data_IF_037650697243
#
_entry.id   IF_037650697243
#
_cell.length_a   1.000
_cell.length_b   1.000
_cell.length_c   1.000
_cell.angle_alpha   90.00
_cell.angle_beta   90.00
_cell.angle_gamma   90.00
#
_symmetry.space_group_name_H-M   'P 1'
#
loop_
_entity.id
_entity.type
_entity.pdbx_description
1 polymer ?
#
# COMPACT_ATOMS: atom_id res chain seq x y z
N UNK A 1 5.56 -21.40 -23.21
CA UNK A 1 5.61 -20.31 -22.96
C UNK A 1 4.08 -19.82 -22.35
N UNK A 2 3.71 -20.00 -21.07
CA UNK A 2 2.18 -20.19 -20.52
C UNK A 2 1.67 -18.82 -20.95
N UNK A 3 0.95 -18.43 -21.76
CA UNK A 3 0.65 -17.13 -21.36
C UNK A 3 -0.60 -17.10 -20.95
N UNK A 4 -0.43 -16.26 -19.77
CA UNK A 4 -1.74 -16.19 -19.21
C UNK A 4 -2.44 -14.27 -19.56
N UNK A 5 -3.48 -14.74 -20.05
CA UNK A 5 -4.18 -13.54 -20.15
C UNK A 5 -4.89 -12.99 -19.25
N UNK A 6 -4.34 -11.38 -18.72
CA UNK A 6 -5.30 -11.01 -18.18
C UNK A 6 -6.54 -11.28 -17.83
N UNK A 7 -7.38 -10.96 -16.33
CA UNK A 7 -8.80 -11.34 -16.18
C UNK A 7 -9.63 -10.08 -17.34
N UNK A 8 -10.60 -10.49 -17.53
CA UNK A 8 -11.96 -9.96 -18.75
C UNK A 8 -11.10 -10.07 -19.88
N UNK A 9 -10.80 -10.80 -20.33
CA UNK A 9 -10.40 -11.48 -21.47
C UNK A 9 -10.20 -13.32 -21.33
N UNK A 10 -10.41 -13.45 -22.90
CA UNK A 10 -10.09 -15.03 -23.21
C UNK A 10 -9.88 -15.30 -24.50
N UNK A 11 -9.19 -16.74 -25.02
CA UNK A 11 -8.65 -17.08 -26.58
C UNK A 11 -9.85 -17.76 -26.94
N UNK A 12 -10.27 -16.59 -27.80
CA UNK A 12 -11.41 -17.60 -28.69
C UNK A 12 -10.75 -17.41 -30.23
N UNK A 13 -10.61 -18.77 -31.05
CA UNK A 13 -9.92 -18.96 -32.38
C UNK A 13 -8.64 -18.29 -32.52
N UNK A 14 -7.54 -18.47 -31.73
CA UNK A 14 -6.54 -17.72 -31.59
C UNK A 14 -6.70 -16.36 -31.59
N UNK A 15 -7.63 -15.59 -31.27
CA UNK A 15 -7.52 -14.22 -30.65
C UNK A 15 -7.86 -14.47 -29.66
N UNK A 16 -7.28 -12.64 -28.90
CA UNK A 16 -8.06 -12.06 -27.51
C UNK A 16 -9.26 -11.87 -27.46
N UNK A 17 -10.19 -11.99 -27.23
CA UNK A 17 -11.30 -11.67 -27.14
C UNK A 17 -12.18 -11.71 -25.51
N UNK A 18 -13.16 -10.27 -25.66
CA UNK A 18 -13.54 -10.06 -23.98
C UNK A 18 -14.12 -11.50 -23.55
N UNK A 19 -14.25 -11.22 -22.40
CA UNK A 19 -15.06 -12.31 -21.31
C UNK A 19 -15.53 -11.36 -20.83
N UNK A 20 -16.98 -11.70 -21.21
CA UNK A 20 -18.52 -10.63 -20.45
C UNK A 20 -18.68 -11.00 -19.29
N UNK A 21 -18.30 -11.94 -18.51
CA UNK A 21 -18.31 -12.04 -17.10
C UNK A 21 -17.22 -11.36 -16.36
N UNK A 22 -15.92 -11.86 -16.76
CA UNK A 22 -14.43 -11.23 -16.17
C UNK A 22 -14.72 -9.67 -16.57
N UNK A 23 -15.01 -9.46 -17.67
CA UNK A 23 -14.97 -8.25 -17.55
C UNK A 23 -16.00 -7.04 -16.98
N UNK A 24 -16.84 -7.46 -16.50
CA UNK A 24 -17.81 -6.78 -15.73
C UNK A 24 -17.38 -6.68 -14.32
N UNK A 25 -16.64 -7.57 -13.93
CA UNK A 25 -16.28 -7.84 -12.47
C UNK A 25 -14.67 -6.45 -12.49
N UNK A 26 -13.62 -6.12 -14.03
CA UNK A 26 -12.53 -5.72 -13.99
C UNK A 26 -13.35 -4.20 -13.84
N UNK A 27 -14.62 -4.04 -14.89
CA UNK A 27 -15.03 -2.64 -14.46
C UNK A 27 -15.60 -2.15 -13.24
N UNK A 28 -16.07 -2.80 -12.74
CA UNK A 28 -16.49 -3.11 -11.16
C UNK A 28 -15.14 -2.44 -10.23
N UNK A 29 -14.45 -3.41 -10.14
CA UNK A 29 -13.27 -3.01 -9.72
C UNK A 29 -12.86 -1.48 -9.36
N UNK A 30 -12.49 -1.73 -11.16
CA UNK A 30 -11.93 0.39 -11.63
C UNK A 30 -13.23 1.62 -10.62
N UNK A 31 -14.04 0.84 -11.01
CA UNK A 31 -15.43 1.85 -10.45
C UNK A 31 -15.32 2.10 -8.63
N UNK A 32 -15.22 0.61 -8.16
CA UNK A 32 -15.06 0.95 -6.37
C UNK A 32 -13.32 1.77 -6.05
N UNK A 33 -12.58 1.62 -7.35
CA UNK A 33 -11.32 2.27 -7.12
C UNK A 33 -11.63 3.66 -7.34
N UNK A 34 -12.43 4.03 -8.43
CA UNK A 34 -12.40 5.47 -8.52
C UNK A 34 -13.48 6.20 -7.00
N UNK A 35 -14.32 5.18 -6.53
CA UNK A 35 -15.44 6.20 -5.61
C UNK A 35 -14.56 6.16 -4.40
N UNK A 36 -13.42 5.73 -4.10
CA UNK A 36 -12.30 6.27 -3.20
C UNK A 36 -12.10 4.37 -1.99
N UNK A 37 -12.41 3.07 -2.89
CA UNK A 37 -12.52 2.01 -1.65
C UNK A 37 -10.92 1.70 -2.21
N UNK A 38 -10.50 1.64 -1.26
CA UNK A 38 -8.97 0.79 -1.14
C UNK A 38 -8.39 -0.63 -1.89
N UNK A 39 -7.72 -0.68 -2.45
CA UNK A 39 -7.53 -2.61 -3.03
C UNK A 39 -7.74 -3.32 -2.18
N UNK A 40 -7.51 -3.56 -0.65
CA UNK A 40 -7.76 -4.24 0.02
C UNK A 40 -8.89 -4.35 0.72
N UNK A 41 -9.96 -3.95 0.51
CA UNK A 41 -11.29 -4.05 0.87
C UNK A 41 -11.73 -4.07 -0.69
N UNK A 42 -11.49 -3.50 -1.87
CA UNK A 42 -12.17 -4.43 -3.05
C UNK A 42 -11.62 -6.46 -3.14
N UNK A 43 -10.81 -6.16 -2.29
CA UNK A 43 -10.22 -8.04 -2.88
C UNK A 43 -11.25 -8.72 -1.44
N UNK A 44 -11.31 -8.15 -0.29
CA UNK A 44 -12.15 -8.64 0.79
C UNK A 44 -13.42 -8.89 -0.03
N UNK A 45 -14.38 -7.46 -0.31
CA UNK A 45 -15.55 -7.68 -1.54
C UNK A 45 -15.84 -8.67 -2.22
N UNK A 46 -14.60 -9.03 -3.19
CA UNK A 46 -14.91 -10.09 -3.96
C UNK A 46 -14.70 -11.63 -3.68
N UNK A 47 -14.23 -11.56 -2.54
CA UNK A 47 -14.12 -13.18 -1.55
C UNK A 47 -15.14 -12.96 -1.01
N UNK A 48 -15.97 -12.38 0.01
CA UNK A 48 -17.25 -12.17 0.01
C UNK A 48 -18.19 -12.47 -0.70
N UNK A 49 -18.19 -12.19 -1.94
CA UNK A 49 -18.97 -12.53 -2.91
C UNK A 49 -18.45 -13.86 -3.76
N UNK A 50 -17.41 -14.21 -3.39
CA UNK A 50 -17.46 -15.44 -4.01
C UNK A 50 -16.68 -15.33 -5.62
N UNK A 51 -16.53 -14.39 -6.09
CA UNK A 51 -16.20 -13.62 -7.20
C UNK A 51 -14.92 -14.59 -7.61
N UNK A 52 -14.53 -15.08 -8.62
CA UNK A 52 -13.01 -16.60 -9.25
C UNK A 52 -12.64 -15.53 -9.48
N UNK A 53 -11.02 -15.30 -10.01
CA UNK A 53 -9.75 -14.73 -10.58
C UNK A 53 -9.85 -15.43 -11.87
N UNK A 54 -8.80 -14.45 -12.62
CA UNK A 54 -8.48 -15.43 -13.80
C UNK A 54 -7.96 -16.68 -13.69
N UNK A 55 -7.71 -17.75 -12.89
CA UNK A 55 -7.61 -19.00 -12.49
C UNK A 55 -8.54 -19.70 -11.87
N UNK A 56 -10.09 -19.06 -12.12
CA UNK A 56 -11.27 -19.87 -11.22
C UNK A 56 -11.32 -20.18 -9.96
N UNK A 57 -10.54 -19.06 -9.06
CA UNK A 57 -9.93 -19.68 -7.57
C UNK A 57 -10.54 -18.62 -7.03
N UNK A 58 -11.18 -18.28 -6.23
CA UNK A 58 -11.91 -17.02 -4.97
C UNK A 58 -10.62 -16.80 -3.89
N UNK A 59 -9.74 -16.10 -4.89
CA UNK A 59 -8.46 -15.80 -3.97
C UNK A 59 -7.50 -14.44 -4.45
N UNK A 60 -8.37 -13.70 -3.76
CA UNK A 60 -8.24 -12.41 -4.35
C UNK A 60 -7.22 -11.29 -3.37
N UNK A 61 -6.38 -10.64 -3.58
CA UNK A 61 -5.18 -9.82 -2.61
C UNK A 61 -5.19 -8.06 -3.28
N UNK A 62 -4.59 -7.48 -2.42
CA UNK A 62 -4.63 -5.79 -2.18
C UNK A 62 -3.56 -5.79 -3.69
N UNK A 63 -2.48 -6.75 -3.93
CA UNK A 63 -1.52 -7.04 -5.09
C UNK A 63 -1.87 -7.25 -6.29
N UNK A 64 -3.30 -8.04 -6.34
CA UNK A 64 -3.66 -8.49 -7.14
C UNK A 64 -4.80 -7.63 -7.90
N UNK A 65 -5.75 -6.75 -7.27
CA UNK A 65 -6.09 -5.60 -7.54
C UNK A 65 -5.28 -4.41 -7.73
N UNK A 66 -4.35 -4.30 -7.64
CA UNK A 66 -3.16 -3.26 -7.74
C UNK A 66 -2.79 -3.78 -9.42
N UNK A 67 -1.97 -4.46 -9.52
CA UNK A 67 -2.22 -5.23 -10.83
C UNK A 67 -3.12 -5.05 -11.68
N UNK A 68 -4.38 -5.34 -11.77
CA UNK A 68 -5.58 -5.07 -12.49
C UNK A 68 -5.83 -3.39 -12.78
N UNK A 69 -5.56 -2.50 -11.87
CA UNK A 69 -5.54 -1.00 -11.72
C UNK A 69 -4.55 -0.37 -12.51
N UNK A 70 -3.35 -1.20 -12.69
CA UNK A 70 -2.13 -1.28 -13.15
C UNK A 70 -2.24 -1.50 -15.01
N UNK A 71 -2.82 -2.44 -15.37
CA UNK A 71 -2.63 -2.96 -16.65
C UNK A 71 -3.53 -2.28 -17.75
N UNK A 72 -2.58 -1.74 -18.48
CA UNK A 72 -3.31 -0.51 -19.63
C UNK A 72 -3.25 -1.26 -20.55
N UNK A 73 -3.42 -2.72 -21.22
CA UNK A 73 -4.39 -3.65 -21.78
C UNK A 73 -5.79 -3.38 -21.79
N UNK A 74 -6.25 -2.85 -20.73
CA UNK A 74 -7.88 -2.61 -20.69
C UNK A 74 -7.87 -1.36 -21.38
N UNK A 75 -7.27 -0.36 -21.64
CA UNK A 75 -7.28 0.56 -22.56
C UNK A 75 -7.41 0.48 -24.16
N UNK A 76 -7.29 -0.98 -24.87
CA UNK A 76 -7.31 -1.45 -26.18
C UNK A 76 -6.04 -1.30 -26.59
N UNK A 77 -5.64 -2.07 -27.23
CA UNK A 77 -4.19 -2.03 -27.77
C UNK A 77 -4.56 -3.27 -28.99
N UNK A 78 -3.48 -3.42 -30.29
CA UNK A 78 -3.59 -4.37 -31.00
C UNK A 78 -4.16 -5.51 -31.02
N UNK A 79 -3.90 -5.73 -29.69
CA UNK A 79 -4.31 -7.46 -29.68
C UNK A 79 -5.49 -7.61 -28.29
N UNK A 80 -6.00 -6.57 -27.57
CA UNK A 80 -6.54 -6.48 -26.90
C UNK A 80 -7.51 -5.48 -27.03
N UNK A 81 -8.72 -5.99 -26.91
CA UNK A 81 -10.51 -4.85 -27.24
C UNK A 81 -10.23 -3.93 -25.98
N UNK A 82 -10.46 -2.91 -26.12
CA UNK A 82 -10.95 -1.96 -25.36
C UNK A 82 -12.10 -2.42 -23.79
N UNK A 83 -11.85 -2.04 -22.70
CA UNK A 83 -12.91 -2.56 -21.78
C UNK A 83 -12.81 -1.82 -20.86
N UNK A 84 -11.82 -0.65 -20.81
CA UNK A 84 -11.64 0.48 -19.49
C UNK A 84 -11.99 1.96 -20.50
N UNK A 85 -12.78 2.87 -19.83
CA UNK A 85 -12.55 4.08 -20.49
C UNK A 85 -10.98 5.04 -20.37
N UNK A 86 -10.58 5.69 -21.30
CA UNK A 86 -8.97 6.23 -20.99
C UNK A 86 -9.02 7.41 -19.94
N UNK A 87 -10.28 7.92 -19.92
CA UNK A 87 -10.26 9.27 -18.80
C UNK A 87 -10.41 8.76 -16.78
N UNK A 88 -11.34 7.47 -17.17
CA UNK A 88 -11.42 6.75 -16.17
C UNK A 88 -10.11 6.28 -15.32
N UNK A 89 -9.34 5.58 -16.67
CA UNK A 89 -7.72 5.01 -16.17
C UNK A 89 -7.10 6.33 -15.78
N UNK A 90 -6.59 7.21 -16.56
CA UNK A 90 -5.99 8.07 -16.00
C UNK A 90 -6.73 9.00 -14.89
N UNK A 91 -7.64 9.04 -14.37
CA UNK A 91 -8.11 9.67 -12.84
C UNK A 91 -7.84 8.21 -11.57
N UNK A 92 -7.62 7.45 -11.96
CA UNK A 92 -6.93 6.56 -11.37
C UNK A 92 -5.85 6.07 -11.02
N UNK A 93 -5.33 6.53 -12.15
CA UNK A 93 -3.46 6.33 -12.28
C UNK A 93 -3.49 7.72 -11.23
N UNK A 94 -3.25 9.31 -11.22
CA UNK A 94 -3.47 10.35 -10.76
C UNK A 94 -4.04 10.18 -9.26
N UNK A 95 -5.00 9.42 -9.36
CA UNK A 95 -5.34 9.17 -7.81
C UNK A 95 -4.07 7.88 -6.61
N UNK A 96 -3.52 6.96 -7.43
CA UNK A 96 -2.45 5.98 -7.31
C UNK A 96 -1.45 6.56 -7.10
N UNK A 97 -1.13 7.90 -7.29
CA UNK A 97 0.13 8.53 -7.59
C UNK A 97 0.57 9.63 -6.30
N UNK A 98 -0.56 10.19 -6.08
CA UNK A 98 -1.00 10.98 -4.74
C UNK A 98 -1.05 10.41 -3.95
N UNK A 99 -1.27 8.96 -3.65
CA UNK A 99 -1.53 8.07 -2.66
C UNK A 99 0.13 7.61 -2.52
N UNK A 100 0.54 7.11 -3.32
CA UNK A 100 2.21 6.85 -3.89
C UNK A 100 3.09 7.50 -2.81
N UNK A 101 3.01 9.37 -3.18
CA UNK A 101 3.59 9.85 -2.66
C UNK A 101 3.24 10.67 -1.06
N UNK A 102 1.43 10.39 -0.74
CA UNK A 102 1.14 10.91 0.85
C UNK A 102 1.45 9.85 1.60
N UNK A 103 1.72 8.31 1.39
CA UNK A 103 1.78 7.27 2.29
C UNK A 103 3.02 6.56 2.05
N UNK A 104 4.38 7.15 1.14
CA UNK A 104 5.52 6.73 0.70
C UNK A 104 5.62 5.27 0.53
N UNK A 105 5.55 4.75 -0.53
CA UNK A 105 6.26 3.05 -0.92
C UNK A 105 7.84 3.18 -0.63
N UNK A 106 7.70 2.34 0.33
CA UNK A 106 9.14 1.65 0.29
C UNK A 106 10.06 2.16 1.20
N UNK A 107 10.26 2.85 2.23
CA UNK A 107 10.91 3.04 3.32
C UNK A 107 9.29 2.62 4.65
N UNK A 108 9.60 1.56 4.94
CA UNK A 108 8.69 1.38 6.75
C UNK A 108 9.12 3.28 7.30
N UNK A 109 8.61 3.71 7.09
CA UNK A 109 8.39 4.41 7.90
C UNK A 109 8.18 3.98 9.20
N UNK A 110 9.49 3.81 9.57
CA UNK A 110 9.88 3.06 11.11
C UNK A 110 8.93 4.74 11.60
N UNK A 111 7.84 4.44 12.51
CA UNK A 111 6.89 4.73 13.13
C UNK A 111 7.85 6.33 13.96
N UNK A 112 8.14 7.37 13.26
CA UNK A 112 9.59 8.06 13.85
C UNK A 112 8.78 8.43 15.38
N UNK A 113 9.38 7.94 16.59
CA UNK A 113 9.45 8.29 17.76
C UNK A 113 9.07 8.89 17.74
N UNK A 114 8.96 10.47 16.95
CA UNK A 114 8.70 11.58 17.17
C UNK A 114 7.48 12.22 16.97
N UNK A 115 6.58 11.04 16.34
CA UNK A 115 4.71 11.20 16.70
C UNK A 115 4.58 10.88 18.11
N UNK A 116 5.40 9.99 18.81
CA UNK A 116 4.92 10.09 20.17
C UNK A 116 4.78 11.52 21.27
N UNK A 117 3.53 11.75 21.77
CA UNK A 117 3.29 12.59 22.64
C UNK A 117 3.97 13.80 22.77
N UNK A 118 5.55 13.21 23.49
CA UNK A 118 5.84 14.48 24.03
C UNK A 118 7.22 14.58 23.15
N UNK A 119 7.47 13.82 21.63
CA UNK A 119 8.86 14.53 20.67
C UNK A 119 8.73 16.06 20.45
N UNK A 120 9.90 16.44 20.80
CA UNK A 120 10.00 17.64 20.61
C UNK A 120 9.75 18.55 21.67
N UNK A 121 8.95 18.16 23.06
CA UNK A 121 8.60 19.00 24.15
C UNK A 121 9.41 18.69 24.97
N UNK A 122 10.13 17.64 25.49
CA UNK A 122 10.50 17.33 26.68
C UNK A 122 12.28 17.89 26.61
N UNK A 123 12.59 18.82 27.78
CA UNK A 123 13.64 19.29 27.58
C UNK A 123 14.68 18.79 29.09
N UNK A 124 15.87 18.37 28.82
CA UNK A 124 16.13 17.77 30.12
C UNK A 124 16.18 18.89 31.40
N UNK A 125 16.01 18.79 32.01
CA UNK A 125 16.53 20.03 33.70
C UNK A 125 17.60 20.08 33.63
N UNK A 126 18.46 19.18 33.30
CA UNK A 126 20.57 19.26 34.08
C UNK A 126 21.10 20.08 32.96
N UNK A 127 20.94 19.41 31.14
CA UNK A 127 21.88 20.29 30.84
C UNK A 127 20.66 20.88 29.56
N UNK A 128 19.52 21.51 29.23
CA UNK A 128 18.52 21.59 28.10
C UNK A 128 18.25 20.92 27.01
N UNK A 129 19.12 19.86 26.84
CA UNK A 129 18.59 19.05 25.51
C UNK A 129 17.69 17.93 25.44
N UNK A 130 17.16 17.83 23.92
CA UNK A 130 15.33 17.05 23.94
C UNK A 130 15.82 16.02 24.60
N UNK A 131 15.16 15.51 25.31
CA UNK A 131 14.31 13.72 25.09
C UNK A 131 13.91 13.10 23.80
N UNK A 132 14.41 12.01 23.87
CA UNK A 132 14.35 10.95 22.62
C UNK A 132 13.89 9.92 23.52
N UNK A 133 13.06 9.61 22.73
CA UNK A 133 12.71 7.99 23.05
C UNK A 133 13.12 6.96 22.54
N UNK A 134 14.05 6.11 23.50
CA UNK A 134 14.58 5.08 23.71
C UNK A 134 14.14 3.88 24.27
N UNK A 135 14.38 2.65 22.58
CA UNK A 135 14.46 1.56 22.35
C UNK A 135 15.53 0.87 22.76
N UNK A 136 14.95 -0.21 23.83
CA UNK A 136 16.35 -0.94 24.48
C UNK A 136 16.22 -1.82 23.07
N UNK A 137 17.51 -2.62 22.85
CA UNK A 137 17.67 -3.75 22.09
C UNK A 137 16.86 -4.88 23.06
N UNK A 138 16.01 -5.53 21.61
CA UNK A 138 15.00 -6.68 22.42
C UNK A 138 15.55 -7.45 23.14
N UNK A 139 16.83 -7.87 23.15
CA UNK A 139 17.22 -9.22 24.37
C UNK A 139 17.31 -8.37 25.99
N UNK A 140 17.30 -7.27 25.65
CA UNK A 140 16.56 -6.93 27.46
C UNK A 140 15.44 -6.27 27.59
N UNK A 141 14.83 -7.34 28.05
CA UNK A 141 13.51 -7.10 28.83
C UNK A 141 13.26 -5.64 29.34
N UNK A 142 13.53 -4.71 28.77
CA UNK A 142 13.55 -3.37 29.47
C UNK A 142 12.71 -2.17 28.69
N UNK A 143 11.42 -1.78 29.23
CA UNK A 143 10.50 -1.03 28.71
C UNK A 143 10.97 -0.09 28.05
N UNK A 144 10.28 0.81 27.01
CA UNK A 144 10.91 1.66 25.99
C UNK A 144 10.45 2.79 27.30
N UNK A 145 11.75 4.13 27.18
CA UNK A 145 11.86 5.00 28.41
C UNK A 145 12.24 6.48 27.34
N UNK A 146 11.68 7.40 27.60
CA UNK A 146 12.50 8.62 27.36
C UNK A 146 14.20 9.02 28.28
N UNK A 147 14.79 9.07 27.36
CA UNK A 147 16.15 9.50 27.82
C UNK A 147 17.03 11.10 27.18
N UNK A 148 17.20 11.35 27.95
CA UNK A 148 18.31 12.86 27.52
C UNK A 148 18.86 12.59 26.26
N UNK A 149 19.12 13.68 25.09
CA UNK A 149 20.16 13.07 23.89
C UNK A 149 21.28 13.05 24.11
N UNK A 150 21.65 14.01 25.45
CA UNK A 150 23.29 13.85 25.67
C UNK A 150 23.98 12.60 26.58
N UNK A 151 22.78 12.14 27.25
CA UNK A 151 23.31 11.16 27.85
C UNK A 151 22.73 10.42 27.25
N UNK A 152 21.97 9.85 25.89
CA UNK A 152 22.56 8.71 24.97
C UNK A 152 23.55 8.78 24.55
N UNK A 153 24.38 9.80 24.55
CA UNK A 153 25.04 9.85 23.30
C UNK A 153 26.58 10.01 23.83
N UNK A 154 26.70 10.34 24.75
CA UNK A 154 27.72 11.14 25.44
C UNK A 154 27.84 10.33 26.72
N UNK A 155 26.92 9.38 27.57
CA UNK A 155 26.85 8.58 28.65
C UNK A 155 26.87 9.80 29.97
N UNK A 156 26.71 9.20 31.34
CA UNK A 156 26.64 9.90 32.64
C UNK A 156 27.86 11.06 32.40
N UNK A 157 28.72 11.32 31.82
CA UNK A 157 30.00 12.17 32.11
C UNK A 157 29.42 13.75 31.54
N UNK A 158 27.90 13.77 30.47
CA UNK A 158 27.73 15.19 30.40
C UNK A 158 26.38 15.62 30.71
N UNK A 159 25.32 14.13 31.43
CA UNK A 159 24.06 14.44 32.00
C UNK A 159 24.23 13.49 32.67
N UNK A 160 23.36 13.53 33.97
CA UNK A 160 23.14 12.73 34.88
C UNK A 160 21.59 12.47 34.76
N UNK A 161 21.04 13.35 34.10
CA UNK A 161 19.42 12.83 33.86
C UNK A 161 18.84 12.07 32.99
N UNK A 162 19.18 10.79 33.00
CA UNK A 162 18.76 9.42 32.54
C UNK A 162 17.56 8.68 33.19
#
# INVERSE_FOLDING_TARGET
MQWHTPIGYEISDGKIVINEEHSKTVKWIFQEYDSGISTGRIAQVLIDRKIPNSHDRVAWTHVAVGKILENHNYLGTKYYPQIIEQDLFERIQKRRAHRKVQYGHGKYRKLQPEKLLFSGVLVCGTCGADYHHYMPPKEKKVEPKWKCKNYIQQNRLFCAGG
#
